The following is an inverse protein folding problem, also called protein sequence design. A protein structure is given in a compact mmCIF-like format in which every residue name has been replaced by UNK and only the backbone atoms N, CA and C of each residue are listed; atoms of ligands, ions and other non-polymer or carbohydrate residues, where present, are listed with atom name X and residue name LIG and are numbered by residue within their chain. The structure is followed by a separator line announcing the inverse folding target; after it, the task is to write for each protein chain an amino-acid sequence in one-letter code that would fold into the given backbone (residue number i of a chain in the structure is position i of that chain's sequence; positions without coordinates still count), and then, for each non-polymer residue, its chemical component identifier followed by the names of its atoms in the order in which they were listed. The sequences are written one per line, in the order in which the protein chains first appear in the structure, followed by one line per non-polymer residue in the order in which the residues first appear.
data_IF_084148924729
#
_entry.id   IF_084148924729
#
_cell.length_a   1.000
_cell.length_b   1.000
_cell.length_c   1.000
_cell.angle_alpha   90.00
_cell.angle_beta   90.00
_cell.angle_gamma   90.00
#
_symmetry.space_group_name_H-M   'P 1'
#
loop_
_entity.id
_entity.type
_entity.pdbx_description
1 polymer ?
#
# COMPACT_ATOMS: atom_id res chain seq x y z
N UNK A 1 -23.21 -52.42 10.80
CA UNK A 1 -22.84 -51.38 9.88
C UNK A 1 -21.53 -51.49 9.06
N UNK A 2 -20.48 -51.63 10.70
CA UNK A 2 -19.15 -51.78 10.19
C UNK A 2 -18.48 -52.95 9.10
N UNK A 3 -19.17 -53.87 9.33
CA UNK A 3 -19.10 -54.83 8.48
C UNK A 3 -19.20 -54.76 6.60
N UNK A 4 -20.89 -53.64 6.89
CA UNK A 4 -20.93 -53.13 5.32
C UNK A 4 -20.00 -52.18 4.82
N UNK A 5 -19.34 -51.34 5.52
CA UNK A 5 -18.61 -50.34 5.07
C UNK A 5 -17.33 -51.15 5.04
N UNK A 6 -16.71 -51.70 6.09
CA UNK A 6 -15.64 -52.48 5.79
C UNK A 6 -15.21 -53.11 4.02
N UNK A 7 -16.86 -53.96 3.41
CA UNK A 7 -16.20 -54.88 2.60
C UNK A 7 -16.53 -53.83 1.59
N UNK A 8 -17.02 -52.75 1.37
CA UNK A 8 -17.71 -51.59 0.21
C UNK A 8 -16.75 -51.27 -0.01
N UNK A 9 -15.27 -50.58 0.94
CA UNK A 9 -14.02 -50.26 0.99
C UNK A 9 -13.14 -51.12 0.31
N UNK A 10 -13.28 -52.28 0.93
CA UNK A 10 -12.27 -53.66 0.53
C UNK A 10 -12.42 -53.65 -1.02
N UNK A 11 -13.71 -53.63 -1.20
CA UNK A 11 -13.93 -53.79 -2.74
C UNK A 11 -13.73 -52.68 -4.08
N UNK A 12 -13.38 -51.32 -3.13
CA UNK A 12 -12.98 -50.38 -3.84
C UNK A 12 -11.17 -50.16 -3.79
N UNK A 13 -10.85 -51.38 -3.76
CA UNK A 13 -9.16 -51.70 -3.00
C UNK A 13 -8.51 -50.79 -2.16
N UNK A 14 -9.00 -50.38 -1.27
CA UNK A 14 -8.70 -49.58 0.61
C UNK A 14 -7.88 -50.31 0.67
N UNK A 15 -6.64 -49.90 1.56
CA UNK A 15 -5.96 -50.68 2.35
C UNK A 15 -6.37 -50.77 3.63
N UNK A 16 -6.47 -52.39 4.26
CA UNK A 16 -7.28 -52.46 5.27
C UNK A 16 -6.65 -51.73 6.61
N UNK A 17 -5.78 -51.66 6.92
CA UNK A 17 -5.08 -50.60 7.95
C UNK A 17 -5.85 -49.17 7.94
N UNK A 18 -5.87 -48.83 6.81
CA UNK A 18 -6.84 -47.10 6.68
C UNK A 18 -8.18 -47.52 6.62
N UNK A 19 -8.66 -48.15 6.57
CA UNK A 19 -10.10 -48.86 6.86
C UNK A 19 -10.39 -48.80 8.36
N UNK A 20 -9.59 -49.39 9.05
CA UNK A 20 -9.75 -49.66 10.42
C UNK A 20 -9.60 -48.57 10.97
N UNK A 21 -8.79 -47.27 11.01
CA UNK A 21 -8.87 -46.65 11.54
C UNK A 21 -9.52 -45.74 11.09
N UNK A 22 -10.06 -45.45 9.92
CA UNK A 22 -11.26 -44.89 9.60
C UNK A 22 -12.99 -44.94 10.47
N UNK A 23 -12.72 -46.52 10.43
CA UNK A 23 -14.39 -46.74 10.72
C UNK A 23 -14.20 -46.41 12.45
N UNK A 24 -13.39 -46.34 13.21
CA UNK A 24 -13.05 -45.76 14.20
C UNK A 24 -13.56 -44.69 14.62
N UNK A 25 -12.84 -43.60 13.48
CA UNK A 25 -13.17 -42.27 13.43
C UNK A 25 -15.29 -41.81 12.91
N UNK A 26 -15.70 -42.60 11.85
CA UNK A 26 -16.57 -42.07 11.36
C UNK A 26 -17.91 -43.24 11.78
N UNK A 27 -17.69 -44.09 12.11
CA UNK A 27 -18.70 -44.78 13.48
C UNK A 27 -18.97 -43.77 14.73
N UNK A 28 -17.73 -43.17 15.39
CA UNK A 28 -17.62 -42.44 16.88
C UNK A 28 -18.71 -40.83 16.09
N UNK A 29 -18.55 -40.54 14.93
CA UNK A 29 -18.95 -39.04 14.62
C UNK A 29 -20.45 -39.42 13.29
N UNK A 30 -20.86 -40.37 13.26
CA UNK A 30 -21.61 -40.05 12.32
C UNK A 30 -22.59 -41.03 12.18
N UNK A 31 -23.92 -40.98 12.43
CA UNK A 31 -24.97 -41.83 12.81
C UNK A 31 -25.49 -42.66 11.87
N UNK A 32 -26.81 -43.49 11.70
CA UNK A 32 -26.41 -44.88 10.68
C UNK A 32 -26.69 -44.55 9.48
N UNK A 33 -27.58 -43.12 9.57
CA UNK A 33 -28.20 -42.48 8.31
C UNK A 33 -26.93 -41.86 7.64
N UNK A 34 -26.09 -40.97 8.81
CA UNK A 34 -24.91 -40.35 7.79
C UNK A 34 -23.90 -40.91 7.48
N UNK A 35 -23.92 -42.59 7.64
CA UNK A 35 -22.90 -43.28 7.34
C UNK A 35 -23.87 -44.19 5.67
N UNK A 36 -24.65 -44.52 6.28
CA UNK A 36 -25.33 -44.80 4.74
C UNK A 36 -25.22 -43.21 3.76
N UNK A 37 -25.26 -42.28 3.54
CA UNK A 37 -25.23 -41.00 2.80
C UNK A 37 -23.77 -40.88 2.44
N UNK A 38 -22.99 -41.34 3.39
CA UNK A 38 -21.54 -41.35 2.95
C UNK A 38 -20.95 -42.48 2.10
N UNK A 39 -21.64 -43.49 2.27
CA UNK A 39 -21.02 -45.18 1.30
C UNK A 39 -21.86 -44.43 0.16
N UNK A 40 -23.56 -43.47 0.04
CA UNK A 40 -23.73 -43.74 -0.92
C UNK A 40 -23.33 -42.59 -2.30
N UNK A 41 -22.55 -41.64 -1.17
CA UNK A 41 -22.06 -40.37 -1.92
C UNK A 41 -20.12 -41.24 -2.24
N UNK A 42 -19.47 -41.87 -2.04
CA UNK A 42 -18.46 -42.89 -2.63
C UNK A 42 -18.97 -43.41 -3.37
N UNK A 43 -20.15 -44.02 -3.38
CA UNK A 43 -20.44 -45.34 -4.77
C UNK A 43 -20.73 -44.43 -5.58
N UNK A 44 -21.32 -42.77 -5.61
CA UNK A 44 -21.32 -41.93 -6.55
C UNK A 44 -20.37 -41.36 -7.46
N UNK A 45 -19.00 -41.65 -7.15
CA UNK A 45 -17.92 -41.35 -7.81
C UNK A 45 -17.49 -42.00 -8.90
N UNK A 46 -17.34 -41.58 -10.01
CA UNK A 46 -17.10 -41.85 -11.16
C UNK A 46 -15.74 -43.52 -11.45
N UNK A 47 -16.14 -44.57 -11.68
CA UNK A 47 -15.33 -45.77 -11.97
C UNK A 47 -14.07 -45.61 -12.84
N UNK A 48 -13.34 -44.52 -12.42
CA UNK A 48 -12.06 -44.88 -12.46
C UNK A 48 -10.76 -45.27 -11.88
N UNK A 49 -9.75 -45.51 -12.04
CA UNK A 49 -8.36 -45.95 -11.02
C UNK A 49 -7.99 -44.68 -10.03
N UNK A 50 -8.40 -43.44 -10.48
CA UNK A 50 -8.82 -42.18 -10.06
C UNK A 50 -9.24 -42.16 -8.15
N UNK A 51 -10.89 -42.90 -8.87
CA UNK A 51 -11.42 -42.95 -7.38
C UNK A 51 -11.06 -43.93 -6.21
N UNK A 52 -10.43 -44.62 -6.14
CA UNK A 52 -9.22 -44.78 -4.87
C UNK A 52 -8.78 -43.68 -4.51
N UNK A 53 -7.79 -43.35 -5.09
CA UNK A 53 -6.80 -42.23 -5.30
C UNK A 53 -7.52 -40.83 -4.17
N UNK A 54 -8.72 -40.84 -4.48
CA UNK A 54 -9.62 -39.95 -4.10
C UNK A 54 -10.21 -39.88 -2.33
N UNK A 55 -10.51 -41.15 -2.46
CA UNK A 55 -11.42 -41.96 -1.46
C UNK A 55 -10.31 -42.29 -0.42
N UNK A 56 -9.25 -42.02 -0.90
CA UNK A 56 -7.89 -42.88 0.18
C UNK A 56 -7.42 -41.16 0.49
N UNK A 57 -7.68 -39.94 -0.11
CA UNK A 57 -7.51 -38.42 1.02
C UNK A 57 -8.16 -38.56 1.42
N UNK A 58 -9.61 -38.77 1.03
CA UNK A 58 -11.00 -38.23 1.98
C UNK A 58 -10.74 -39.09 3.24
N UNK A 59 -10.82 -40.21 3.33
CA UNK A 59 -10.36 -40.88 3.98
C UNK A 59 -9.23 -40.73 5.56
N UNK A 60 -8.17 -40.21 4.41
CA UNK A 60 -7.08 -39.60 5.47
C UNK A 60 -7.42 -38.29 6.25
N UNK A 61 -8.11 -37.76 5.69
CA UNK A 61 -8.32 -36.48 6.14
C UNK A 61 -9.37 -36.58 7.70
N UNK A 62 -9.93 -37.19 7.15
CA UNK A 62 -11.60 -37.93 7.77
C UNK A 62 -11.24 -37.27 9.06
N UNK A 63 -10.47 -37.88 10.08
CA UNK A 63 -10.37 -37.65 10.98
C UNK A 63 -10.17 -35.74 11.74
N UNK A 64 -9.58 -35.50 11.25
CA UNK A 64 -8.87 -34.15 11.44
C UNK A 64 -10.17 -33.24 10.96
N UNK A 65 -10.79 -33.45 9.89
CA UNK A 65 -12.13 -32.53 9.50
C UNK A 65 -13.51 -32.89 10.21
N UNK A 66 -13.58 -33.95 10.77
CA UNK A 66 -14.80 -34.38 11.87
C UNK A 66 -14.47 -33.64 12.99
N UNK A 67 -13.26 -33.11 13.20
CA UNK A 67 -12.51 -32.93 14.52
C UNK A 67 -13.07 -31.08 14.36
N UNK A 68 -13.38 -30.59 13.69
CA UNK A 68 -13.33 -29.69 13.32
C UNK A 68 -14.69 -29.15 12.93
N UNK A 69 -15.55 -29.54 11.81
CA UNK A 69 -17.03 -29.45 11.46
C UNK A 69 -17.70 -30.58 11.91
N UNK A 70 -19.20 -30.07 11.86
CA UNK A 70 -20.43 -30.96 12.09
C UNK A 70 -20.70 -31.81 11.08
N UNK A 71 -21.22 -33.11 11.51
CA UNK A 71 -21.84 -33.93 10.66
C UNK A 71 -21.97 -33.92 9.58
N UNK A 72 -23.22 -32.75 9.20
CA UNK A 72 -23.63 -32.39 8.26
C UNK A 72 -23.30 -31.71 7.49
N UNK A 73 -22.00 -31.10 7.88
CA UNK A 73 -21.32 -30.31 6.80
C UNK A 73 -19.88 -31.48 6.48
N UNK A 74 -19.74 -31.99 7.15
CA UNK A 74 -18.71 -33.32 6.89
C UNK A 74 -19.31 -34.12 4.88
N UNK A 75 -20.51 -34.31 5.77
CA UNK A 75 -21.49 -34.96 4.26
C UNK A 75 -21.57 -34.14 3.38
N UNK A 76 -21.92 -32.84 2.71
CA UNK A 76 -21.82 -31.65 2.44
C UNK A 76 -20.00 -31.74 1.97
N UNK A 77 -19.25 -31.89 2.42
CA UNK A 77 -17.89 -31.71 2.63
C UNK A 77 -17.27 -32.74 1.11
N UNK A 78 -17.80 -33.95 1.60
CA UNK A 78 -17.82 -35.67 0.70
C UNK A 78 -18.50 -35.14 -0.64
N UNK A 79 -19.44 -34.95 -0.43
CA UNK A 79 -20.31 -34.50 -1.51
C UNK A 79 -19.67 -33.68 -2.62
N UNK A 80 -18.98 -31.99 -1.85
CA UNK A 80 -18.17 -31.05 -2.89
C UNK A 80 -16.93 -31.96 -3.28
N UNK A 81 -16.20 -32.69 -2.68
CA UNK A 81 -15.07 -33.18 -3.43
C UNK A 81 -15.14 -34.32 -4.17
N UNK A 82 -16.69 -34.88 -4.59
CA UNK A 82 -17.15 -35.47 -5.36
C UNK A 82 -17.30 -34.92 -6.54
N UNK A 83 -18.13 -33.55 -6.43
CA UNK A 83 -18.43 -32.96 -7.33
C UNK A 83 -17.32 -32.24 -8.10
N UNK A 84 -15.93 -31.84 -7.22
CA UNK A 84 -14.62 -31.44 -7.62
C UNK A 84 -13.93 -32.18 -8.63
N UNK A 85 -14.16 -34.00 -8.39
CA UNK A 85 -13.78 -34.63 -8.91
C UNK A 85 -13.48 -35.20 -10.01
N UNK A 86 -15.32 -34.62 -10.50
CA UNK A 86 -15.69 -34.46 -11.51
C UNK A 86 -15.29 -33.71 -12.80
N UNK A 87 -14.37 -32.77 -12.06
CA UNK A 87 -13.55 -31.73 -13.04
C UNK A 87 -12.63 -31.90 -13.40
N UNK A 88 -11.89 -32.37 -11.88
CA UNK A 88 -10.57 -32.87 -11.96
C UNK A 88 -9.98 -32.98 -11.09
N UNK A 89 -9.13 -35.08 -11.12
CA UNK A 89 -8.62 -35.45 -10.05
C UNK A 89 -7.53 -34.61 -9.15
N UNK A 90 -6.76 -34.20 -9.72
CA UNK A 90 -5.47 -33.13 -9.62
C UNK A 90 -5.86 -31.92 -8.60
N UNK A 91 -7.41 -31.63 -8.94
CA UNK A 91 -7.47 -30.58 -8.31
C UNK A 91 -8.61 -30.97 -7.07
N UNK A 92 -9.24 -32.03 -7.18
CA UNK A 92 -10.05 -33.04 -6.41
C UNK A 92 -8.98 -32.89 -4.89
N UNK A 93 -7.87 -33.95 -5.47
CA UNK A 93 -6.86 -34.30 -4.38
C UNK A 93 -6.08 -32.82 -3.63
N UNK A 94 -5.71 -31.80 -4.45
CA UNK A 94 -5.09 -30.22 -3.97
C UNK A 94 -6.51 -29.61 -2.90
N UNK A 95 -7.87 -29.69 -3.39
CA UNK A 95 -8.76 -29.33 -2.86
C UNK A 95 -8.78 -30.19 -1.19
N UNK A 96 -9.10 -31.85 -1.38
CA UNK A 96 -8.64 -32.35 0.08
C UNK A 96 -7.63 -32.17 0.60
N UNK A 97 -6.59 -32.49 0.34
CA UNK A 97 -5.41 -31.91 1.20
C UNK A 97 -5.66 -30.55 1.59
N UNK A 98 -5.80 -29.75 1.27
CA UNK A 98 -5.75 -28.02 1.77
C UNK A 98 -6.81 -28.14 2.72
N UNK A 99 -7.96 -29.04 2.96
CA UNK A 99 -9.18 -28.91 3.18
C UNK A 99 -8.85 -28.36 4.68
N UNK A 100 -8.13 -29.36 6.06
CA UNK A 100 -7.79 -29.18 7.45
C UNK A 100 -7.25 -27.42 7.75
N UNK A 101 -5.92 -27.48 7.28
CA UNK A 101 -5.52 -26.51 7.01
C UNK A 101 -6.02 -24.80 7.01
N UNK A 102 -7.32 -25.18 6.14
CA UNK A 102 -8.15 -24.19 5.22
C UNK A 102 -8.75 -23.74 6.50
N UNK A 103 -9.59 -24.61 7.09
CA UNK A 103 -10.69 -24.28 8.04
C UNK A 103 -10.45 -24.65 9.14
N UNK A 104 -8.66 -24.81 9.81
CA UNK A 104 -8.61 -24.43 11.15
C UNK A 104 -8.38 -22.66 11.64
N UNK A 105 -8.09 -22.04 9.93
CA UNK A 105 -8.34 -20.11 10.41
C UNK A 105 -9.45 -20.09 9.43
N UNK A 106 -10.48 -20.24 8.71
CA UNK A 106 -11.71 -20.20 8.25
C UNK A 106 -12.49 -20.58 9.37
N UNK A 107 -13.69 -20.19 9.56
CA UNK A 107 -14.68 -20.80 9.57
C UNK A 107 -15.47 -21.66 9.06
N UNK A 108 -15.88 -22.84 9.92
CA UNK A 108 -16.51 -23.84 9.18
C UNK A 108 -17.60 -23.71 8.27
N UNK A 109 -18.61 -22.85 8.52
CA UNK A 109 -19.50 -22.26 7.40
C UNK A 109 -18.89 -22.16 6.18
N UNK A 110 -18.05 -21.94 5.96
CA UNK A 110 -16.85 -21.32 4.89
C UNK A 110 -16.69 -22.37 4.18
N UNK A 111 -16.06 -23.68 4.60
CA UNK A 111 -15.52 -24.35 3.73
C UNK A 111 -16.29 -25.08 2.33
N UNK A 112 -17.70 -25.45 2.06
CA UNK A 112 -18.15 -24.98 1.08
C UNK A 112 -18.22 -24.10 0.10
N UNK A 113 -17.94 -23.05 0.65
CA UNK A 113 -18.12 -21.63 0.00
C UNK A 113 -17.10 -20.97 -1.02
N UNK A 114 -15.50 -21.70 -0.14
CA UNK A 114 -14.15 -22.43 -0.22
C UNK A 114 -14.29 -22.81 -1.80
N UNK A 115 -14.77 -24.24 -1.51
CA UNK A 115 -14.88 -25.44 -2.75
C UNK A 115 -15.54 -24.28 -4.05
N UNK A 116 -16.52 -23.77 -3.67
CA UNK A 116 -17.26 -23.23 -4.70
C UNK A 116 -16.23 -22.05 -5.76
N UNK A 117 -15.70 -21.33 -4.76
CA UNK A 117 -14.75 -20.33 -5.23
C UNK A 117 -13.90 -20.97 -6.39
N UNK A 118 -12.94 -22.36 -6.01
CA UNK A 118 -12.28 -22.99 -6.84
C UNK A 118 -13.17 -23.38 -8.02
N UNK A 119 -14.33 -23.90 -7.66
CA UNK A 119 -15.40 -24.28 -9.47
C UNK A 119 -15.59 -23.23 -10.04
N UNK A 120 -16.15 -21.91 -9.54
CA UNK A 120 -16.01 -20.93 -10.19
C UNK A 120 -14.89 -20.09 -10.88
N UNK A 121 -13.51 -20.59 -9.97
CA UNK A 121 -12.18 -19.77 -10.77
C UNK A 121 -12.29 -20.80 -12.31
N UNK A 122 -12.46 -22.26 -12.56
CA UNK A 122 -12.10 -23.25 -13.10
C UNK A 122 -12.98 -22.55 -14.54
N UNK A 123 -14.26 -22.32 -14.13
CA UNK A 123 -15.22 -22.07 -15.22
C UNK A 123 -14.72 -20.81 -15.94
N UNK A 124 -14.51 -20.01 -14.77
CA UNK A 124 -13.97 -18.61 -15.61
C UNK A 124 -12.45 -18.30 -16.44
N UNK A 125 -11.63 -19.42 -16.09
CA UNK A 125 -10.67 -19.88 -16.80
C UNK A 125 -9.86 -20.40 -17.83
N UNK A 126 -11.36 -20.53 -18.32
CA UNK A 126 -11.35 -21.60 -19.32
C UNK A 126 -10.87 -23.18 -19.68
N UNK A 127 -11.41 -23.28 -18.24
CA UNK A 127 -11.34 -24.92 -17.64
C UNK A 127 -9.53 -25.25 -17.08
N UNK A 128 -8.87 -24.01 -16.56
CA UNK A 128 -7.47 -24.08 -16.37
C UNK A 128 -7.23 -24.70 -14.99
N UNK A 129 -6.98 -26.09 -14.93
CA UNK A 129 -6.21 -27.20 -13.80
C UNK A 129 -5.11 -26.39 -12.98
N UNK A 130 -4.63 -25.82 -13.19
CA UNK A 130 -3.07 -25.20 -13.00
C UNK A 130 -3.67 -24.01 -12.19
N UNK A 131 -4.16 -22.65 -12.61
CA UNK A 131 -5.28 -21.78 -12.18
C UNK A 131 -5.45 -22.57 -10.71
N UNK A 132 -6.48 -23.71 -10.30
CA UNK A 132 -7.45 -23.55 -9.70
C UNK A 132 -6.40 -24.16 -8.56
N UNK A 133 -5.32 -25.29 -8.94
CA UNK A 133 -4.52 -26.33 -8.38
C UNK A 133 -3.67 -24.91 -7.38
N UNK A 134 -2.97 -24.07 -7.77
CA UNK A 134 -2.49 -23.07 -7.06
C UNK A 134 -3.10 -22.69 -6.50
N UNK A 135 -5.05 -22.08 -6.58
CA UNK A 135 -5.06 -21.33 -5.64
C UNK A 135 -5.59 -22.30 -4.59
N UNK A 136 -5.94 -23.41 -4.51
CA UNK A 136 -5.99 -24.28 -3.37
C UNK A 136 -4.69 -24.75 -2.49
N UNK A 137 -3.73 -25.32 -2.98
CA UNK A 137 -2.44 -25.08 -2.61
C UNK A 137 -2.12 -24.00 -1.59
N UNK A 138 -2.74 -23.07 -2.10
CA UNK A 138 -2.08 -21.65 -1.79
C UNK A 138 -3.28 -21.43 -0.71
N UNK A 139 -3.85 -21.56 -0.55
CA UNK A 139 -5.39 -21.44 0.76
C UNK A 139 -5.00 -21.06 1.95
N UNK A 140 -4.24 -22.52 2.72
CA UNK A 140 -3.89 -22.48 3.69
C UNK A 140 -2.81 -21.43 4.15
N UNK A 141 -2.02 -20.68 3.34
CA UNK A 141 -1.37 -19.58 3.52
C UNK A 141 -1.74 -18.45 3.44
N UNK A 142 -2.60 -18.01 2.57
CA UNK A 142 -4.00 -17.37 2.65
C UNK A 142 -4.72 -16.95 3.82
N UNK A 143 -5.82 -18.25 4.08
CA UNK A 143 -6.56 -18.18 5.27
C UNK A 143 -5.95 -17.44 6.57
N UNK A 144 -4.71 -17.82 6.81
CA UNK A 144 -3.81 -17.75 7.54
C UNK A 144 -3.85 -15.75 8.03
N UNK A 145 -4.31 -14.93 6.96
CA UNK A 145 -3.45 -13.73 6.69
C UNK A 145 -5.21 -12.83 6.27
N UNK A 146 -5.71 -13.54 5.79
CA UNK A 146 -6.96 -13.09 4.70
C UNK A 146 -8.15 -13.72 5.42
N UNK A 147 -9.30 -12.99 5.62
CA UNK A 147 -11.19 -13.36 6.08
C UNK A 147 -10.93 -13.98 4.87
N UNK A 148 -12.79 -14.60 4.73
CA UNK A 148 -13.14 -15.38 3.69
C UNK A 148 -13.69 -14.55 2.82
N UNK A 149 -14.03 -13.40 3.29
CA UNK A 149 -14.38 -12.05 2.15
C UNK A 149 -13.46 -11.38 1.65
N UNK A 150 -12.03 -11.26 1.83
CA UNK A 150 -10.98 -11.00 1.27
C UNK A 150 -10.33 -12.26 0.36
N UNK A 151 -10.60 -13.44 0.75
CA UNK A 151 -10.34 -14.81 -0.54
C UNK A 151 -11.03 -14.48 -1.50
N UNK A 152 -12.77 -13.81 -1.53
CA UNK A 152 -13.48 -13.70 -2.22
C UNK A 152 -13.17 -12.59 -3.01
N UNK A 153 -12.71 -11.39 -2.68
CA UNK A 153 -12.35 -10.31 -3.56
C UNK A 153 -10.92 -10.75 -4.40
N UNK A 154 -10.05 -11.33 -3.56
CA UNK A 154 -8.90 -12.11 -4.21
C UNK A 154 -9.50 -13.04 -5.73
N UNK A 155 -10.29 -13.82 -5.26
CA UNK A 155 -10.66 -14.94 -6.41
C UNK A 155 -11.43 -14.01 -7.31
N UNK A 156 -12.28 -12.76 -7.33
CA UNK A 156 -12.88 -12.10 -8.23
C UNK A 156 -11.99 -11.36 -9.29
N UNK A 157 -10.66 -10.98 -8.58
CA UNK A 157 -9.64 -10.28 -9.18
C UNK A 157 -9.27 -11.81 -10.20
N UNK A 158 -8.55 -12.57 -9.80
CA UNK A 158 -7.98 -13.46 -10.60
C UNK A 158 -9.25 -14.04 -11.55
N UNK A 159 -10.61 -14.60 -11.47
CA UNK A 159 -11.63 -14.31 -12.67
C UNK A 159 -11.18 -13.39 -13.60
N UNK A 160 -11.75 -12.31 -13.25
CA UNK A 160 -11.14 -11.41 -14.16
C UNK A 160 -10.52 -11.19 -15.06
N UNK A 161 -8.81 -11.56 -14.27
CA UNK A 161 -7.96 -11.72 -15.40
C UNK A 161 -7.23 -12.79 -15.63
N UNK A 162 -8.07 -13.83 -15.13
CA UNK A 162 -7.95 -15.77 -15.74
C UNK A 162 -8.61 -15.45 -17.52
N UNK A 163 -10.08 -14.19 -17.54
CA UNK A 163 -10.60 -14.66 -18.69
C UNK A 163 -9.50 -14.20 -20.09
N UNK A 164 -8.36 -13.32 -19.43
CA UNK A 164 -7.87 -12.91 -20.13
C UNK A 164 -6.31 -13.29 -20.54
N UNK A 165 -5.12 -13.61 -19.42
CA UNK A 165 -4.48 -14.03 -19.28
C UNK A 165 -4.01 -15.34 -18.00
N UNK A 166 -4.31 -16.10 -17.72
CA UNK A 166 -4.05 -17.16 -17.24
C UNK A 166 -3.16 -17.24 -16.27
N UNK A 167 -1.98 -17.31 -17.18
CA UNK A 167 -0.05 -16.86 -16.72
C UNK A 167 0.05 -15.76 -15.84
N UNK A 168 -0.81 -14.88 -16.13
CA UNK A 168 -0.76 -13.33 -15.27
C UNK A 168 -1.36 -13.76 -13.82
N UNK A 169 -2.79 -14.47 -13.97
CA UNK A 169 -3.51 -14.56 -12.87
C UNK A 169 -2.34 -15.53 -11.88
N UNK A 170 -1.70 -16.66 -12.41
CA UNK A 170 -0.73 -17.53 -11.76
C UNK A 170 0.47 -16.79 -11.06
N UNK A 171 0.89 -15.27 -11.68
CA UNK A 171 1.30 -14.12 -11.44
C UNK A 171 1.57 -13.79 -10.28
N UNK A 172 -0.57 -13.14 -10.36
CA UNK A 172 -1.03 -12.11 -8.91
C UNK A 172 -0.66 -13.67 -7.71
N UNK A 173 -0.81 -14.38 -7.88
CA UNK A 173 -1.43 -15.43 -6.88
C UNK A 173 -0.13 -15.55 -6.04
N UNK A 174 1.09 -15.86 -7.10
CA UNK A 174 2.55 -16.08 -6.33
C UNK A 174 2.86 -14.51 -5.47
N UNK A 175 2.48 -13.28 -6.42
CA UNK A 175 3.00 -12.26 -5.56
C UNK A 175 2.38 -12.37 -4.35
N UNK A 176 1.22 -12.27 -4.43
CA UNK A 176 0.24 -12.22 -3.13
C UNK A 176 1.13 -12.66 -2.24
N UNK A 177 1.47 -13.89 -2.55
CA UNK A 177 1.87 -14.82 -1.26
C UNK A 177 3.25 -14.73 -0.91
N UNK A 178 4.05 -13.84 -1.75
CA UNK A 178 5.69 -13.35 -1.71
C UNK A 178 5.15 -11.96 -0.12
N UNK A 179 3.96 -11.19 -0.59
CA UNK A 179 3.53 -9.82 0.00
C UNK A 179 2.80 -10.56 1.56
N UNK A 180 1.98 -11.58 1.45
CA UNK A 180 1.41 -12.41 2.74
C UNK A 180 2.89 -12.45 3.63
N UNK A 181 3.57 -13.23 3.37
CA UNK A 181 4.89 -13.72 3.75
C UNK A 181 6.03 -12.58 4.31
N UNK A 182 6.15 -11.41 3.76
CA UNK A 182 6.64 -10.31 4.06
C UNK A 182 6.17 -9.28 4.74
N UNK A 183 5.21 -8.77 4.35
CA UNK A 183 4.06 -7.81 4.75
C UNK A 183 2.89 -7.94 5.28
N UNK A 184 2.34 -8.83 6.08
CA UNK A 184 1.30 -9.62 6.35
C UNK A 184 -0.04 -8.59 6.74
N UNK A 185 0.14 -7.54 7.34
CA UNK A 185 -0.61 -6.18 7.77
C UNK A 185 -1.15 -5.46 6.82
N UNK A 186 0.24 -5.48 5.57
CA UNK A 186 -0.28 -4.70 4.00
C UNK A 186 -1.07 -5.31 3.09
N UNK A 187 -1.43 -6.71 3.54
CA UNK A 187 -2.23 -7.73 2.25
C UNK A 187 -3.34 -6.78 2.11
N UNK A 188 -4.48 -6.64 2.82
CA UNK A 188 -5.29 -6.26 2.88
C UNK A 188 -5.80 -5.40 1.90
N UNK A 189 -4.93 -4.13 1.81
CA UNK A 189 -4.35 -2.88 1.23
C UNK A 189 -4.23 -3.44 0.08
N UNK A 190 -3.30 -4.22 -0.05
CA UNK A 190 -2.76 -4.59 -1.67
C UNK A 190 -3.89 -5.46 -2.05
N UNK A 191 -4.92 -6.46 -1.72
CA UNK A 191 -5.42 -7.04 -2.42
C UNK A 191 -6.86 -6.50 -2.90
N UNK A 192 -7.25 -5.42 -1.54
CA UNK A 192 -8.32 -4.25 -2.15
C UNK A 192 -7.48 -3.25 -3.96
N UNK A 193 -6.39 -2.64 -3.90
CA UNK A 193 -5.83 -2.09 -4.26
C UNK A 193 -6.11 -2.63 -6.26
N UNK A 194 -5.56 -4.04 -6.20
CA UNK A 194 -5.15 -5.11 -7.36
C UNK A 194 -6.87 -5.45 -7.59
N UNK A 195 -7.80 -5.61 -6.70
CA UNK A 195 -9.14 -6.17 -7.12
C UNK A 195 -9.46 -4.55 -8.13
N UNK A 196 -9.40 -3.53 -7.27
CA UNK A 196 -9.71 -2.25 -7.91
C UNK A 196 -9.43 -1.86 -9.53
N UNK A 197 -8.35 -1.96 -9.53
CA UNK A 197 -7.38 -1.89 -10.94
C UNK A 197 -7.90 -2.67 -11.78
N UNK A 198 -8.32 -4.11 -11.08
CA UNK A 198 -8.38 -5.26 -12.14
C UNK A 198 -10.40 -4.74 -12.43
N UNK A 199 -10.62 -4.31 -11.73
CA UNK A 199 -12.26 -3.83 -11.96
C UNK A 199 -12.20 -2.92 -12.55
N UNK A 200 -11.71 -1.52 -12.83
CA UNK A 200 -12.13 -0.23 -12.98
C UNK A 200 -11.11 -0.08 -14.31
N UNK A 201 -9.41 -0.36 -14.07
CA UNK A 201 -8.35 -0.33 -15.53
C UNK A 201 -8.13 -1.70 -15.93
N UNK A 202 -8.91 -2.54 -16.09
CA UNK A 202 -8.59 -3.87 -16.81
C UNK A 202 -7.77 -4.32 -17.94
N UNK A 203 -7.75 -2.70 -18.96
CA UNK A 203 -7.15 -2.49 -20.12
C UNK A 203 -5.71 -2.33 -19.75
N UNK A 204 -5.20 -1.64 -18.84
CA UNK A 204 -4.03 -1.55 -18.58
C UNK A 204 -3.47 -2.23 -17.18
N UNK A 205 -4.11 -3.22 -16.65
CA UNK A 205 -4.09 -4.19 -15.51
C UNK A 205 -2.48 -4.41 -15.20
N UNK A 206 -1.90 -5.16 -16.35
CA UNK A 206 -0.62 -5.85 -16.35
C UNK A 206 0.50 -4.73 -16.36
N UNK A 207 -0.06 -4.29 -17.07
CA UNK A 207 1.09 -2.40 -16.72
C UNK A 207 1.42 -2.17 -15.36
N UNK A 208 -0.13 -1.30 -14.87
CA UNK A 208 -0.47 -1.00 -13.49
C UNK A 208 0.56 -2.26 -12.37
N UNK A 209 -0.48 -3.44 -12.65
CA UNK A 209 0.52 -4.21 -11.86
C UNK A 209 1.93 -4.80 -11.53
N UNK A 210 2.52 -4.64 -12.94
CA UNK A 210 3.79 -5.04 -13.11
C UNK A 210 4.47 -3.65 -12.08
N UNK A 211 4.29 -2.75 -12.56
CA UNK A 211 4.68 -0.92 -11.87
C UNK A 211 4.64 -0.93 -10.28
N UNK A 212 3.37 -1.52 -9.82
CA UNK A 212 3.37 -2.00 -8.36
C UNK A 212 4.39 -2.63 -7.71
N UNK A 213 4.15 -3.79 -8.14
CA UNK A 213 4.78 -5.85 -8.19
C UNK A 213 6.01 -4.89 -7.84
N UNK A 214 6.86 -4.51 -8.66
CA UNK A 214 8.41 -3.71 -8.78
C UNK A 214 8.32 -2.99 -7.51
N UNK A 215 7.72 -2.19 -7.25
CA UNK A 215 7.83 -1.21 -6.29
C UNK A 215 6.94 -1.32 -4.97
N UNK A 216 6.75 -2.87 -5.13
CA UNK A 216 5.99 -3.13 -3.63
C UNK A 216 6.82 -3.13 -1.76
N UNK A 217 8.20 -3.17 -2.08
CA UNK A 217 8.89 -2.88 -0.71
C UNK A 217 8.61 -1.12 -0.60
N UNK A 218 9.14 -0.14 -1.62
CA UNK A 218 9.02 1.20 -1.37
C UNK A 218 7.65 1.70 -1.19
N UNK A 219 6.53 0.97 -1.85
CA UNK A 219 5.12 1.55 -1.53
C UNK A 219 4.85 1.00 -0.18
N UNK A 220 5.00 -0.14 0.64
CA UNK A 220 4.74 -0.85 1.82
C UNK A 220 5.34 0.21 2.65
N UNK A 221 6.54 1.08 3.04
CA UNK A 221 6.79 2.06 3.53
C UNK A 221 6.17 3.25 3.41
N UNK A 222 5.48 3.78 2.70
CA UNK A 222 4.46 4.63 2.78
C UNK A 222 2.96 3.89 3.13
N UNK A 223 2.89 4.07 3.93
CA UNK A 223 1.34 3.43 4.29
C UNK A 223 0.03 4.51 4.22
N UNK A 224 0.37 5.90 4.50
CA UNK A 224 -0.44 6.81 4.28
C UNK A 224 -0.73 6.91 2.37
N UNK A 225 -0.12 6.61 1.87
CA UNK A 225 -0.24 6.59 0.36
C UNK A 225 -1.08 5.58 0.03
N UNK A 226 -0.45 4.51 0.36
CA UNK A 226 -1.19 3.10 0.34
C UNK A 226 -2.74 3.17 0.73
N UNK A 227 -3.12 3.64 1.63
CA UNK A 227 -4.43 3.29 2.14
C UNK A 227 -5.02 4.44 1.51
N UNK A 228 -4.82 5.48 0.92
CA UNK A 228 -5.47 6.40 -0.41
C UNK A 228 -6.23 6.29 -1.43
N UNK A 229 -5.17 5.24 -1.61
CA UNK A 229 -5.25 4.46 -3.63
C UNK A 229 -6.28 3.79 -3.90
N UNK A 230 -7.13 3.58 -2.96
CA UNK A 230 -8.78 2.38 -3.22
C UNK A 230 -9.46 4.24 -3.44
N UNK A 231 -9.56 4.90 -2.56
CA UNK A 231 -10.30 6.45 -3.11
C UNK A 231 -10.19 6.75 -4.03
N UNK A 232 -8.76 7.19 -4.69
CA UNK A 232 -8.87 7.16 -5.88
C UNK A 232 -8.88 6.71 -7.02
N UNK A 233 -8.81 5.11 -7.20
CA UNK A 233 -9.03 4.25 -7.94
C UNK A 233 -10.74 4.50 -8.24
N UNK A 234 -11.28 4.70 -6.85
CA UNK A 234 -12.94 4.54 -7.16
C UNK A 234 -13.33 6.06 -8.10
N UNK A 235 -12.86 7.15 -7.53
CA UNK A 235 -13.32 8.22 -7.96
C UNK A 235 -12.73 8.53 -9.36
N UNK A 236 -11.14 8.85 -9.50
CA UNK A 236 -10.32 8.93 -10.76
C UNK A 236 -9.45 8.09 -11.31
N UNK A 237 -10.16 7.04 -11.85
CA UNK A 237 -9.11 5.76 -12.36
C UNK A 237 -8.30 6.15 -13.52
N UNK A 238 -8.72 7.07 -13.96
CA UNK A 238 -7.82 7.57 -15.29
C UNK A 238 -6.78 8.19 -15.08
N UNK A 239 -6.73 8.71 -14.02
CA UNK A 239 -5.16 9.41 -13.64
C UNK A 239 -4.13 8.58 -12.41
N UNK A 240 -4.97 7.46 -12.06
CA UNK A 240 -4.07 6.50 -11.38
C UNK A 240 -2.49 5.81 -11.94
N UNK A 241 -2.92 5.56 -13.21
CA UNK A 241 -1.59 5.10 -13.93
C UNK A 241 -0.19 6.20 -13.94
N UNK A 242 -0.19 7.19 -14.33
CA UNK A 242 0.51 8.33 -14.55
C UNK A 242 0.63 8.92 -12.71
N UNK A 243 -0.30 8.71 -12.18
CA UNK A 243 -0.45 9.51 -10.84
C UNK A 243 0.78 8.04 -10.30
N UNK A 244 0.87 6.95 -10.15
CA UNK A 244 1.11 6.08 -9.66
C UNK A 244 3.35 6.18 -9.90
N UNK A 245 3.31 6.25 -11.32
CA UNK A 245 4.37 6.31 -11.92
C UNK A 245 5.33 7.52 -11.55
N UNK A 246 4.75 9.17 -11.12
CA UNK A 246 5.00 10.43 -10.82
C UNK A 246 5.50 9.80 -8.93
N UNK A 247 4.14 9.24 -8.34
CA UNK A 247 4.62 9.18 -6.88
C UNK A 247 5.96 8.23 -6.98
N UNK A 248 6.09 7.07 -7.55
CA UNK A 248 7.20 6.34 -6.98
C UNK A 248 8.74 6.98 -7.56
N UNK A 249 8.42 7.86 -8.80
CA UNK A 249 9.79 8.38 -8.68
C UNK A 249 9.53 9.60 -7.77
N UNK A 250 9.14 9.85 -7.09
CA UNK A 250 9.17 11.02 -5.91
C UNK A 250 9.68 10.36 -4.96
N UNK A 251 9.09 9.10 -4.25
CA UNK A 251 9.16 8.42 -3.25
C UNK A 251 11.37 7.81 -3.76
N UNK A 252 11.32 7.63 -4.36
CA UNK A 252 13.16 7.27 -5.07
C UNK A 252 13.63 8.19 -5.03
N UNK A 253 13.45 9.72 -5.71
CA UNK A 253 14.44 10.66 -6.09
C UNK A 253 14.51 11.45 -4.43
N UNK A 254 13.51 11.26 -3.13
CA UNK A 254 13.49 12.24 -2.01
C UNK A 254 12.99 11.15 -1.07
N UNK A 255 13.70 10.20 -0.86
CA UNK A 255 13.52 9.57 0.60
C UNK A 255 13.10 10.11 1.77
N UNK A 256 13.73 11.00 2.13
CA UNK A 256 13.81 12.08 3.21
C UNK A 256 12.56 12.89 3.82
N UNK A 257 11.74 13.34 2.41
CA UNK A 257 10.64 13.58 2.22
C UNK A 257 9.14 12.90 2.04
N UNK A 258 9.64 11.61 2.43
CA UNK A 258 8.46 10.58 2.05
C UNK A 258 7.15 11.10 2.77
N UNK A 259 7.36 11.26 3.82
CA UNK A 259 6.16 11.31 4.82
C UNK A 259 5.20 12.78 4.58
N UNK A 260 6.07 13.49 4.01
CA UNK A 260 5.62 15.02 3.78
C UNK A 260 4.80 14.94 2.48
N UNK A 261 5.41 14.41 1.48
CA UNK A 261 4.63 14.15 0.41
C UNK A 261 3.35 13.29 0.44
N UNK A 262 3.30 11.81 1.15
CA UNK A 262 2.13 11.32 1.70
C UNK A 262 1.19 11.43 2.77
N UNK A 263 1.07 13.05 3.42
CA UNK A 263 0.68 13.53 3.88
C UNK A 263 -0.10 14.81 2.87
N UNK A 264 0.34 15.37 2.29
CA UNK A 264 -0.18 16.27 0.92
C UNK A 264 -0.72 15.60 0.37
N UNK A 265 -0.45 14.07 0.00
CA UNK A 265 -1.24 13.59 -1.30
C UNK A 265 -2.65 13.19 -0.69
N UNK A 266 -2.78 12.32 0.70
CA UNK A 266 -3.61 12.79 1.85
C UNK A 266 -4.75 13.60 1.62
N UNK A 267 -4.30 14.89 1.94
CA UNK A 267 -4.84 16.14 2.33
C UNK A 267 -5.89 16.95 0.81
N UNK A 268 -4.89 16.43 -0.17
CA UNK A 268 -5.74 16.42 -1.80
C UNK A 268 -6.90 15.56 -1.82
N UNK A 269 -6.91 14.39 -1.33
CA UNK A 269 -7.74 13.06 -1.53
C UNK A 269 -9.01 13.64 -0.08
N UNK A 270 -8.27 13.90 0.49
CA UNK A 270 -9.61 14.18 1.32
C UNK A 270 -10.76 15.24 0.76
N UNK A 271 -10.30 16.23 0.24
CA UNK A 271 -10.96 17.39 -0.35
C UNK A 271 -11.22 17.23 -1.38
N UNK A 272 -11.28 15.87 -1.69
CA UNK A 272 -12.10 15.10 -3.09
C UNK A 272 -11.04 15.95 -4.62
N UNK A 273 -10.20 16.88 -4.23
CA UNK A 273 -9.65 17.60 -5.54
C UNK A 273 -8.78 16.65 -6.18
N UNK A 274 -9.82 15.53 -7.19
CA UNK A 274 -8.91 14.79 -7.46
C UNK A 274 -7.72 15.57 -9.25
N UNK A 275 -8.63 16.25 -9.70
CA UNK A 275 -8.16 17.13 -10.77
C UNK A 275 -6.65 17.87 -10.49
N UNK A 276 -6.29 17.84 -9.41
CA UNK A 276 -5.01 18.83 -8.81
C UNK A 276 -3.94 17.59 -8.71
N UNK A 277 -4.31 16.45 -8.54
CA UNK A 277 -3.63 15.26 -8.10
C UNK A 277 -2.43 15.16 -8.91
N UNK A 278 -2.28 15.12 -10.97
CA UNK A 278 -1.56 15.54 -11.49
C UNK A 278 -0.61 16.00 -11.65
N UNK A 279 -1.46 17.40 -11.79
CA UNK A 279 -0.59 18.56 -11.87
C UNK A 279 0.39 18.79 -10.32
N UNK A 280 0.05 18.39 -9.31
CA UNK A 280 0.65 18.16 -8.03
C UNK A 280 2.10 17.52 -8.47
N UNK A 281 1.53 15.84 -8.36
CA UNK A 281 2.41 15.14 -8.46
C UNK A 281 3.42 15.56 -9.80
N UNK A 282 3.23 15.71 -10.96
CA UNK A 282 4.14 16.30 -12.55
C UNK A 282 4.91 17.27 -11.88
N UNK A 283 4.79 18.24 -10.89
CA UNK A 283 5.14 19.48 -10.93
C UNK A 283 6.33 19.34 -9.30
N UNK A 284 5.82 18.51 -8.60
CA UNK A 284 6.43 17.89 -7.13
C UNK A 284 7.91 18.61 -7.07
N UNK A 285 8.87 17.74 -7.69
CA UNK A 285 9.88 17.84 -7.27
C UNK A 285 11.09 18.99 -8.31
N UNK A 286 10.31 19.82 -9.10
CA UNK A 286 10.60 20.82 -9.88
C UNK A 286 10.36 22.10 -8.88
N UNK A 287 9.38 21.99 -8.30
CA UNK A 287 9.21 22.87 -7.29
C UNK A 287 9.86 22.49 -5.80
N UNK A 288 10.14 21.46 -5.43
CA UNK A 288 10.92 21.79 -4.32
C UNK A 288 12.12 22.03 -4.43
N UNK A 289 12.61 21.86 -5.97
CA UNK A 289 14.32 22.02 -6.25
C UNK A 289 14.53 23.91 -6.13
N UNK A 290 12.82 24.87 -6.04
CA UNK A 290 13.32 26.13 -5.85
C UNK A 290 12.92 26.76 -4.59
N UNK A 291 12.22 25.67 -3.57
CA UNK A 291 12.03 26.35 -2.72
C UNK A 291 12.47 25.52 -1.18
N UNK A 292 12.11 25.88 -0.01
CA UNK A 292 13.02 25.03 0.83
C UNK A 292 11.63 24.54 1.57
N UNK A 293 11.77 23.11 2.43
CA UNK A 293 10.32 22.50 2.52
C UNK A 293 9.44 23.16 3.28
N UNK A 294 9.71 24.08 4.37
CA UNK A 294 8.77 24.91 4.50
C UNK A 294 8.20 25.61 3.77
N UNK A 295 8.42 26.25 2.71
CA UNK A 295 7.87 27.41 1.95
C UNK A 295 7.13 26.67 0.89
N UNK A 296 7.75 25.52 0.84
CA UNK A 296 6.77 24.71 0.05
C UNK A 296 5.35 24.35 0.95
N UNK A 297 5.56 23.45 2.13
CA UNK A 297 4.48 23.59 3.06
C UNK A 297 3.51 24.71 3.08
N UNK A 298 4.12 26.03 3.42
CA UNK A 298 2.98 27.30 3.76
C UNK A 298 2.62 27.39 2.18
N UNK A 299 3.25 27.40 0.51
CA UNK A 299 2.71 27.15 -0.59
C UNK A 299 1.20 26.29 -0.68
N UNK A 300 1.72 25.06 -0.39
CA UNK A 300 0.55 23.90 -0.72
C UNK A 300 -0.54 24.06 0.69
N UNK A 301 0.07 24.46 2.26
CA UNK A 301 -1.21 24.26 2.81
C UNK A 301 -2.53 25.67 2.62
N UNK A 302 -1.67 27.02 2.17
CA UNK A 302 -2.52 28.20 1.24
C UNK A 302 -3.14 27.05 -0.30
N UNK A 303 -2.81 26.38 -0.92
CA UNK A 303 -3.58 25.57 -1.95
C UNK A 303 -4.63 24.88 -1.24
N UNK A 304 -4.55 24.36 -0.61
CA UNK A 304 -5.45 23.37 0.45
C UNK A 304 -6.79 23.98 1.22
N UNK A 305 -6.76 24.87 1.72
CA UNK A 305 -7.60 25.93 2.21
C UNK A 305 -8.04 27.12 1.37
N UNK A 306 -7.24 27.55 0.25
CA UNK A 306 -8.28 28.35 -0.51
C UNK A 306 -8.95 27.71 -1.95
N UNK A 307 -8.94 26.36 -2.27
CA UNK A 307 -9.99 25.73 -2.89
C UNK A 307 -11.03 25.64 -3.02
N UNK A 308 -12.21 26.28 -2.99
CA UNK A 308 -13.17 26.72 -3.07
C UNK A 308 -13.86 25.04 -4.31
N UNK A 309 -14.51 24.61 -4.09
CA UNK A 309 -14.92 23.48 -5.00
C UNK A 309 -14.78 23.95 -6.35
N UNK A 310 -14.18 23.62 -7.19
CA UNK A 310 -13.79 24.56 -8.80
C UNK A 310 -12.79 25.04 -9.04
N UNK A 311 -11.81 25.47 -8.14
CA UNK A 311 -11.06 26.41 -8.94
C UNK A 311 -9.61 25.33 -8.83
N UNK A 312 -9.45 25.04 -10.11
CA UNK A 312 -8.46 24.44 -10.95
C UNK A 312 -6.89 25.12 -11.02
N UNK A 313 -5.90 24.47 -11.51
CA UNK A 313 -4.42 24.83 -11.65
C UNK A 313 -3.70 25.56 -10.85
N UNK A 314 -4.37 25.20 -9.66
CA UNK A 314 -3.02 25.85 -7.99
C UNK A 314 -1.79 25.04 -8.81
N UNK A 315 -1.95 23.84 -8.33
CA UNK A 315 -0.17 23.34 -8.61
C UNK A 315 0.48 22.88 -10.33
N UNK A 316 -0.58 23.68 -11.46
CA UNK A 316 0.18 24.10 -12.37
C UNK A 316 0.86 25.21 -12.57
N UNK A 317 0.30 26.11 -11.40
CA UNK A 317 0.89 27.67 -11.68
C UNK A 317 -0.08 28.14 -12.35
N UNK A 318 -0.72 27.70 -13.08
CA UNK A 318 -1.87 28.52 -14.04
C UNK A 318 -2.43 29.06 -13.01
N UNK A 319 -3.17 29.05 -12.02
CA UNK A 319 -3.89 30.29 -11.15
C UNK A 319 -2.65 31.26 -10.76
N UNK A 320 -3.11 32.39 -10.73
CA UNK A 320 -2.88 33.98 -10.93
C UNK A 320 -2.12 33.79 -8.93
N UNK A 321 -2.84 33.77 -8.51
CA UNK A 321 -3.02 33.66 -6.96
C UNK A 321 -1.54 32.32 -6.40
N UNK A 322 -2.13 31.55 -7.05
CA UNK A 322 -0.97 30.16 -6.76
C UNK A 322 0.81 30.80 -7.41
N UNK A 323 1.03 31.29 -7.60
CA UNK A 323 1.55 31.53 -8.97
C UNK A 323 2.30 32.46 -8.78
N UNK A 324 1.31 33.61 -7.84
CA UNK A 324 1.86 34.70 -6.81
C UNK A 324 3.30 34.14 -5.81
N UNK A 325 2.01 33.34 -4.88
CA UNK A 325 2.90 32.97 -3.95
C UNK A 325 3.89 32.11 -3.85
N UNK A 326 3.92 31.27 -5.26
CA UNK A 326 4.95 30.45 -5.38
C UNK A 326 6.53 31.64 -5.96
N UNK A 327 6.25 32.42 -6.72
CA UNK A 327 7.16 33.47 -7.32
C UNK A 327 7.37 34.11 -5.86
N UNK A 328 6.80 34.56 -4.73
CA UNK A 328 7.66 35.16 -3.53
C UNK A 328 7.91 34.20 -2.37
N UNK A 329 7.57 32.92 -2.58
CA UNK A 329 8.71 32.26 -1.74
C UNK A 329 9.77 31.66 -2.66
N UNK A 330 9.87 31.91 -3.40
CA UNK A 330 11.09 31.48 -4.29
C UNK A 330 12.07 32.76 -4.42
N UNK A 331 12.02 33.61 -4.27
CA UNK A 331 12.63 34.78 -4.82
C UNK A 331 13.09 35.69 -3.41
N UNK A 332 12.46 34.98 -2.13
CA UNK A 332 13.16 35.17 -0.58
C UNK A 332 14.30 34.61 -0.34
N UNK A 333 15.14 35.34 0.26
CA UNK A 333 16.73 34.79 0.88
C UNK A 333 16.11 34.35 2.29
N UNK A 334 16.52 33.19 2.65
CA UNK A 334 16.23 33.32 4.23
C UNK A 334 17.41 32.96 5.02
N UNK A 335 17.76 33.76 6.04
CA UNK A 335 18.67 33.55 6.84
C UNK A 335 19.15 32.37 7.25
N UNK A 336 18.60 31.87 7.77
CA UNK A 336 19.11 30.41 8.33
C UNK A 336 19.72 29.66 7.38
N UNK A 337 19.48 29.77 5.78
CA UNK A 337 19.87 28.96 4.90
C UNK A 337 21.58 29.53 4.33
N UNK A 338 21.21 30.87 4.88
CA UNK A 338 23.02 31.72 4.59
C UNK A 338 23.92 31.86 5.45
N UNK A 339 23.36 31.37 6.78
CA UNK A 339 23.49 32.26 7.51
C UNK A 339 25.44 32.11 8.13
N UNK A 340 25.98 30.92 7.79
CA UNK A 340 26.71 30.60 7.66
C UNK A 340 27.95 30.45 6.90
N UNK A 341 27.38 30.89 5.57
CA UNK A 341 28.29 31.75 4.39
C UNK A 341 28.52 33.22 4.63
N UNK A 342 27.12 34.05 5.17
CA UNK A 342 27.18 34.97 5.83
C UNK A 342 28.53 35.19 6.89
N UNK A 343 28.56 34.13 7.97
CA UNK A 343 29.33 34.66 9.14
C UNK A 343 30.97 34.18 8.32
N UNK A 344 31.70 33.50 7.71
CA UNK A 344 32.48 33.43 7.03
C UNK A 344 33.00 34.61 6.41
N UNK A 345 32.02 35.41 5.57
CA UNK A 345 31.85 36.36 4.63
C UNK A 345 32.21 37.72 5.94
N UNK A 346 31.23 37.90 7.07
CA UNK A 346 31.66 39.03 7.85
C UNK A 346 33.23 38.89 8.59
N UNK A 347 33.32 37.38 8.96
CA UNK A 347 34.47 37.36 9.53
C UNK A 347 35.58 37.56 8.81
N UNK A 348 35.55 37.49 7.77
CA UNK A 348 36.82 37.70 6.43
C UNK A 348 37.44 39.04 6.47
N UNK A 349 36.06 40.00 7.11
CA UNK A 349 35.86 41.42 6.53
C UNK A 349 36.72 42.35 7.89
N UNK A 350 36.13 41.76 8.90
CA UNK A 350 36.78 42.22 10.29
C UNK A 350 37.66 41.81 10.68
N UNK A 351 38.21 40.86 10.30
CA UNK A 351 39.30 39.58 11.14
C UNK A 351 38.94 39.20 12.43
N UNK A 352 37.46 39.48 13.13
CA UNK A 352 37.12 39.17 14.07
C UNK A 352 36.40 37.76 13.99
N UNK A 353 36.09 36.87 15.15
CA UNK A 353 34.89 35.89 15.23
C UNK A 353 33.23 36.40 15.63
N UNK A 354 32.84 36.82 14.60
CA UNK A 354 31.36 37.48 14.38
C UNK A 354 30.53 36.27 14.72
N UNK A 355 29.32 36.54 15.42
CA UNK A 355 28.23 35.76 15.55
C UNK A 355 27.23 36.31 14.69
N UNK A 356 26.21 35.79 13.99
CA UNK A 356 25.14 36.14 13.14
C UNK A 356 24.04 35.71 13.74
N UNK A 357 22.75 36.31 13.82
CA UNK A 357 21.53 35.86 14.28
C UNK A 357 20.46 36.83 14.26
N UNK A 358 19.20 36.20 14.16
CA UNK A 358 17.68 36.96 13.67
C UNK A 358 17.52 37.76 14.39
N UNK A 359 17.18 39.28 13.65
CA UNK A 359 16.44 40.44 14.27
C UNK A 359 15.41 40.03 15.20
N UNK A 360 14.85 39.16 14.85
CA UNK A 360 13.57 38.62 15.81
C UNK A 360 14.12 38.48 16.97
N UNK A 361 15.21 37.67 17.39
CA UNK A 361 15.44 37.38 18.84
C UNK A 361 15.98 38.80 19.33
N UNK A 362 15.95 39.86 19.19
CA UNK A 362 16.61 41.05 19.69
C UNK A 362 14.63 41.58 19.95
N UNK A 363 13.65 41.18 19.50
CA UNK A 363 12.45 41.24 20.24
C UNK A 363 12.12 40.90 21.15
N UNK A 364 12.55 39.39 21.18
CA UNK A 364 11.71 38.22 22.58
C UNK A 364 12.65 38.93 23.44
N UNK A 365 13.90 39.82 23.33
CA UNK A 365 14.36 40.07 24.47
C UNK A 365 13.63 41.46 25.61
N UNK A 366 12.56 41.75 24.60
CA UNK A 366 12.41 42.95 25.13
C UNK A 366 13.18 44.43 25.15
N UNK A 367 14.73 44.65 24.27
CA UNK A 367 14.95 45.42 24.13
C UNK A 367 14.86 46.95 23.21
N UNK A 368 14.08 47.08 24.20
CA UNK A 368 13.67 48.64 23.32
C UNK A 368 12.40 48.93 22.22
N UNK A 369 12.40 49.72 21.39
CA UNK A 369 11.53 49.78 20.24
C UNK A 369 12.51 49.33 19.18
N UNK A 370 12.19 47.94 18.63
CA UNK A 370 13.07 47.23 17.72
C UNK A 370 12.17 46.89 16.50
N UNK A 371 12.92 46.89 15.36
CA UNK A 371 11.92 46.71 13.64
C UNK A 371 12.69 45.26 13.45
N UNK A 372 12.30 44.34 13.57
CA UNK A 372 12.58 42.91 13.09
C UNK A 372 13.12 42.79 11.69
N UNK A 373 12.24 43.64 11.19
CA UNK A 373 13.11 44.24 9.61
C UNK A 373 14.47 44.64 9.52
N UNK A 374 15.12 45.68 10.37
CA UNK A 374 16.35 46.23 10.45
C UNK A 374 17.25 45.25 11.03
N UNK A 375 18.53 45.33 10.04
CA UNK A 375 20.33 45.02 10.69
C UNK A 375 20.42 45.62 11.87
N UNK A 376 21.26 45.06 12.67
CA UNK A 376 21.37 45.70 13.91
C UNK A 376 22.99 45.07 14.50
N UNK A 377 23.52 45.75 15.46
CA UNK A 377 24.81 45.27 15.80
C UNK A 377 25.10 45.33 17.17
N UNK A 378 25.45 44.11 18.08
CA UNK A 378 25.76 44.25 19.57
C UNK A 378 26.89 43.69 20.07
N UNK A 379 27.30 44.31 20.36
CA UNK A 379 29.16 44.23 20.66
C UNK A 379 29.34 43.02 19.32
N UNK A 380 29.78 41.85 19.38
CA UNK A 380 30.47 40.77 18.13
C UNK A 380 29.18 40.50 17.62
N UNK A 381 28.03 40.31 18.05
CA UNK A 381 27.09 39.52 16.87
C UNK A 381 26.49 40.65 16.50
N UNK A 382 26.14 40.24 14.77
CA UNK A 382 25.13 40.68 13.85
C UNK A 382 24.23 40.51 13.97
N UNK A 383 23.12 40.89 13.78
CA UNK A 383 21.39 40.49 14.18
C UNK A 383 20.55 41.05 12.61
N UNK A 384 20.57 39.81 12.09
CA UNK A 384 19.79 39.99 10.58
C UNK A 384 18.55 40.06 9.96
N UNK A 385 17.74 40.90 9.54
CA UNK A 385 16.33 39.96 9.15
C UNK A 385 16.14 38.49 8.83
N UNK A 386 15.14 38.21 9.13
CA UNK A 386 15.15 36.45 9.21
C UNK A 386 14.48 35.75 7.50
N UNK A 387 14.36 37.10 6.78
CA UNK A 387 13.67 36.73 5.59
C UNK A 387 14.07 38.24 4.78
N UNK A 388 14.39 37.99 3.60
CA UNK A 388 15.07 39.29 2.66
C UNK A 388 13.83 39.09 1.35
N UNK A 389 13.05 39.84 0.69
CA UNK A 389 12.18 39.81 -0.32
C UNK A 389 12.39 40.93 -0.98
N UNK A 390 13.47 42.26 -1.31
CA UNK A 390 13.40 43.19 -1.90
C UNK A 390 13.15 43.26 -3.17
N UNK A 391 13.21 42.40 -3.65
CA UNK A 391 13.72 42.50 -4.98
C UNK A 391 13.14 40.72 -5.99
N UNK A 392 12.84 41.06 -6.89
CA UNK A 392 12.40 39.98 -7.80
C UNK A 392 12.99 38.97 -8.08
N UNK A 393 14.43 38.79 -7.53
CA UNK A 393 15.48 38.66 -8.18
C UNK A 393 15.98 37.53 -6.49
N UNK A 394 16.45 36.01 -6.62
CA UNK A 394 17.20 35.22 -5.15
C UNK A 394 18.68 36.56 -5.03
N UNK A 395 18.81 36.35 -6.42
CA UNK A 395 20.65 36.69 -6.22
C UNK A 395 20.73 38.33 -5.92
N UNK A 396 19.63 39.10 -6.48
CA UNK A 396 19.57 40.94 -5.27
C UNK A 396 19.30 40.90 -4.24
N UNK A 397 18.43 39.63 -3.75
CA UNK A 397 18.15 39.59 -2.38
C UNK A 397 19.14 39.24 -1.52
N UNK A 398 20.10 37.92 -1.90
CA UNK A 398 21.58 37.62 -1.05
C UNK A 398 22.51 39.01 -1.43
N UNK A 399 22.38 39.53 -2.30
CA UNK A 399 23.52 40.72 -2.74
C UNK A 399 22.61 41.68 -1.36
N UNK A 400 21.52 41.90 -1.48
CA UNK A 400 21.21 42.50 -0.23
C UNK A 400 21.60 42.55 1.03
N UNK A 401 21.62 41.45 1.64
CA UNK A 401 21.39 40.86 2.66
C UNK A 401 22.84 40.98 3.01
N UNK A 402 23.91 40.32 1.92
CA UNK A 402 25.57 40.87 2.05
C UNK A 402 25.38 42.31 2.17
N UNK A 403 24.72 43.46 1.59
CA UNK A 403 24.85 44.71 2.09
C UNK A 403 24.85 44.98 3.69
N UNK A 404 23.59 44.90 4.11
CA UNK A 404 23.21 44.51 5.23
C UNK A 404 24.01 44.09 6.58
N UNK A 405 24.59 42.65 5.86
CA UNK A 405 25.85 42.66 6.92
C UNK A 405 27.07 43.21 7.16
N UNK A 406 27.19 43.90 5.61
CA UNK A 406 28.83 44.48 5.41
C UNK A 406 28.26 45.93 6.41
N UNK A 407 27.55 46.73 6.28
CA UNK A 407 26.97 47.78 7.11
C UNK A 407 27.25 47.43 8.35
N UNK A 408 26.83 46.10 9.07
CA UNK A 408 26.59 46.03 10.61
C UNK A 408 28.32 45.83 10.67
N UNK A 409 29.45 45.01 9.98
CA UNK A 409 30.20 44.94 10.40
C UNK A 409 30.97 45.84 10.29
N UNK A 410 30.97 47.18 9.86
CA UNK A 410 31.52 48.21 9.55
C UNK A 410 31.23 48.97 10.80
N UNK A 411 30.00 48.90 11.51
CA UNK A 411 30.13 49.19 12.86
C UNK A 411 30.65 48.59 14.19
N UNK A 412 30.87 47.59 13.71
CA UNK A 412 31.88 46.79 14.59
C UNK A 412 33.44 46.88 14.64
N UNK A 413 34.18 47.39 13.10
CA UNK A 413 35.16 47.62 12.67
C UNK A 413 35.99 49.08 13.37
N UNK A 414 34.66 50.15 13.09
CA UNK A 414 34.86 51.37 13.11
C UNK A 414 34.85 51.72 14.72
N UNK A 415 34.09 50.89 15.78
CA UNK A 415 33.97 51.08 17.21
C UNK A 415 32.67 51.87 17.19
N UNK A 416 31.92 52.31 15.92
CA UNK A 416 30.68 53.40 16.76
C UNK A 416 30.23 53.25 17.16
N UNK A 417 29.59 52.57 17.99
CA UNK A 417 29.15 52.13 19.41
C UNK A 417 30.08 51.85 21.14
N UNK A 418 31.44 52.34 20.62
CA UNK A 418 32.62 52.70 21.68
C UNK A 418 32.84 53.88 22.35
N UNK A 419 32.29 55.00 21.56
CA UNK A 419 32.22 56.63 21.51
C UNK A 419 31.85 56.61 23.40
N UNK A 420 32.63 56.87 24.16
CA UNK A 420 32.82 57.71 25.74
C UNK A 420 32.30 58.78 25.37
N UNK A 421 30.96 59.65 25.45
CA UNK A 421 30.66 61.12 25.47
C UNK A 421 31.71 60.92 26.98
#
# INVERSE_FOLDING_TARGET
MEKIIKKELINLGIDSKLIEIFLGNILEALNENGVKDFLNTIKSFNSSVSKKIIIEAIINETPEVLRIIPQSQFLEWVKQCSRISEVSEDISLTYINSTTSVIENLKPRHLLDWGNIGLSLYRSSKNSVSLVNNFYKFSPSLSNKLSFEEIEILSDTLKRISARSISFSIKILDWVLKISSKSPNDLIVWNKVIFLVSKKLIKDFEEIFTILAENADNLNDNKIFMRSLPSLINENPQIFKPFIKNSIEIFNSSPNENTDYEIQIEKVIDKSNFDELLPFTNNYLNMRKKISRDKFKIWFDNSVLQNKAGETGYFSLENPKSKELFNDLTFSVDLDIEKDILKLYCCGLSGDDLAIQSSSMMVEKEIGWFNPNLATTEGTTIFLPESIKKFNEKEKNFSWLKVLATHQVGHVEFGTFKFKL
#
